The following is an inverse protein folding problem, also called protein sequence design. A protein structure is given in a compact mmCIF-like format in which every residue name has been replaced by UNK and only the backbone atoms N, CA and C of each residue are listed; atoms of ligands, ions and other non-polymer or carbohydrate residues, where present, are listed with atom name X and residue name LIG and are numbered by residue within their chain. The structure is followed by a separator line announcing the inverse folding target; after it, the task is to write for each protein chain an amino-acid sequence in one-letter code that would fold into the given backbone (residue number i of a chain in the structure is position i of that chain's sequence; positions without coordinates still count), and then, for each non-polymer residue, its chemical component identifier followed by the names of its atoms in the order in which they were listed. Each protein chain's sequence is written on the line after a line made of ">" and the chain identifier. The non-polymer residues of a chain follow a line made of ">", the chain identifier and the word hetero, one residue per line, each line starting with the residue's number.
data_IF_721878051496
#
_entry.id   IF_721878051496
#
_cell.length_a   1.000
_cell.length_b   1.000
_cell.length_c   1.000
_cell.angle_alpha   90.00
_cell.angle_beta   90.00
_cell.angle_gamma   90.00
#
_symmetry.space_group_name_H-M   'P 1'
#
loop_
_entity.id
_entity.type
_entity.pdbx_description
1 polymer ?
#
# COMPACT_ATOMS: atom_id res chain seq x y z
N UNK A 1 19.61 -14.14 -12.96
CA UNK A 1 19.24 -12.75 -13.34
C UNK A 1 18.08 -12.33 -12.68
N UNK A 2 16.75 -12.88 -12.86
CA UNK A 2 15.10 -12.63 -12.23
C UNK A 2 15.80 -11.52 -10.78
N UNK A 3 16.32 -12.42 -10.17
CA UNK A 3 17.11 -11.77 -8.42
C UNK A 3 17.42 -10.43 -8.90
N UNK A 4 18.47 -10.19 -9.34
CA UNK A 4 18.92 -8.70 -9.64
C UNK A 4 18.13 -7.84 -10.20
N UNK A 5 16.86 -7.81 -10.79
CA UNK A 5 16.38 -7.49 -11.67
C UNK A 5 14.97 -6.90 -10.25
N UNK A 6 14.38 -8.07 -9.49
CA UNK A 6 14.06 -7.63 -8.08
C UNK A 6 14.68 -6.58 -7.20
N UNK A 7 15.64 -6.99 -7.42
CA UNK A 7 16.92 -6.64 -6.36
C UNK A 7 16.94 -4.96 -6.65
N UNK A 8 16.88 -4.62 -7.76
CA UNK A 8 17.22 -3.13 -8.48
C UNK A 8 15.37 -2.24 -8.40
N UNK A 9 14.41 -3.07 -8.80
CA UNK A 9 12.88 -2.71 -8.53
C UNK A 9 12.88 -2.34 -6.78
N UNK A 10 13.31 -3.29 -5.77
CA UNK A 10 13.21 -3.12 -4.86
C UNK A 10 13.69 -2.07 -4.25
N UNK A 11 15.46 -1.48 -4.48
CA UNK A 11 15.84 -0.12 -4.18
C UNK A 11 15.54 1.31 -4.50
N UNK A 12 14.86 0.62 -6.01
CA UNK A 12 14.52 2.07 -6.72
C UNK A 12 12.93 2.70 -6.08
N UNK A 13 11.99 1.40 -5.99
CA UNK A 13 10.72 2.09 -5.22
C UNK A 13 10.25 1.78 -3.86
N UNK A 14 11.10 0.61 -3.26
CA UNK A 14 11.09 0.71 -1.54
C UNK A 14 11.55 2.06 -0.71
N UNK A 15 12.48 2.91 -1.20
CA UNK A 15 12.77 3.69 -0.34
C UNK A 15 11.29 5.03 -0.47
N UNK A 16 10.95 5.32 -1.65
CA UNK A 16 9.60 6.10 -1.74
C UNK A 16 8.38 5.21 -1.25
N UNK A 17 7.88 3.97 -1.52
CA UNK A 17 7.22 3.12 -0.78
C UNK A 17 7.13 3.15 0.53
N UNK A 18 8.18 3.13 1.54
CA UNK A 18 8.77 3.47 2.53
C UNK A 18 8.28 4.46 3.14
N UNK A 19 8.67 6.20 2.42
CA UNK A 19 8.46 7.32 2.71
C UNK A 19 7.02 7.44 2.67
N UNK A 20 5.87 6.78 2.20
CA UNK A 20 4.78 7.20 2.28
C UNK A 20 4.20 6.45 3.41
N UNK A 21 4.69 5.20 3.45
CA UNK A 21 4.36 4.47 4.69
C UNK A 21 4.46 4.92 5.92
N UNK A 22 5.43 5.16 6.39
CA UNK A 22 6.25 6.53 7.42
C UNK A 22 5.77 8.09 7.36
N UNK A 23 4.98 8.27 6.31
CA UNK A 23 3.99 9.87 6.81
C UNK A 23 2.60 9.01 7.16
N UNK A 24 2.24 8.35 6.73
CA UNK A 24 0.85 7.76 7.16
C UNK A 24 1.23 7.11 9.01
N UNK A 25 2.19 6.37 9.36
CA UNK A 25 2.87 6.30 10.66
C UNK A 25 2.79 7.30 11.01
N UNK A 26 3.49 8.45 10.88
CA UNK A 26 3.84 9.70 11.60
C UNK A 26 2.40 10.30 11.62
N UNK A 27 1.27 10.39 11.34
CA UNK A 27 0.00 10.93 11.20
C UNK A 27 -0.72 9.74 12.37
N UNK A 28 -0.54 8.59 12.14
CA UNK A 28 -1.27 7.69 12.95
C UNK A 28 -0.24 7.87 14.71
N UNK A 29 0.81 8.09 14.32
CA UNK A 29 1.20 8.17 16.25
C UNK A 29 0.86 9.86 16.85
N UNK A 30 0.79 10.61 15.62
CA UNK A 30 0.33 11.92 16.17
C UNK A 30 -0.95 12.41 16.87
N UNK A 31 -2.23 11.25 16.32
CA UNK A 31 -3.16 11.66 16.33
C UNK A 31 -3.85 10.68 17.10
N UNK A 32 -2.64 9.15 17.43
CA UNK A 32 -2.63 8.50 19.32
C UNK A 32 -2.06 9.29 20.47
N UNK A 33 -1.05 10.18 20.06
CA UNK A 33 -0.91 11.47 21.26
C UNK A 33 -1.64 12.18 21.66
N UNK A 34 -2.44 13.03 20.46
CA UNK A 34 -3.56 13.82 20.65
C UNK A 34 -5.06 12.82 21.14
N UNK A 35 -4.83 12.33 21.10
CA UNK A 35 -5.83 11.49 21.74
C UNK A 35 -6.48 10.68 23.14
N UNK A 36 -5.02 11.21 23.37
CA UNK A 36 -4.74 11.19 25.36
C UNK A 36 -5.04 12.44 25.66
N UNK A 37 -5.40 13.73 25.00
CA UNK A 37 -5.83 15.21 25.95
C UNK A 37 -7.30 14.80 26.10
N UNK A 38 -7.71 14.69 27.24
CA UNK A 38 -9.25 15.09 27.70
C UNK A 38 -10.09 15.60 27.42
N UNK A 39 -10.34 16.21 25.87
CA UNK A 39 -11.28 16.39 25.42
C UNK A 39 -12.08 15.89 24.43
N UNK A 40 -13.30 15.58 24.78
CA UNK A 40 -14.46 14.39 24.08
C UNK A 40 -14.34 14.76 22.96
N UNK A 41 -14.59 15.77 22.47
CA UNK A 41 -15.07 16.24 20.92
C UNK A 41 -13.58 16.47 19.99
N UNK A 42 -13.19 16.50 20.15
CA UNK A 42 -11.26 16.73 20.01
C UNK A 42 -11.00 15.75 20.11
N UNK A 43 -11.39 14.66 20.52
CA UNK A 43 -10.67 13.02 20.55
C UNK A 43 -11.35 12.25 19.41
N UNK A 44 -12.66 12.43 19.57
CA UNK A 44 -13.31 11.87 18.68
C UNK A 44 -13.17 12.49 17.31
N UNK A 45 -12.86 13.63 16.92
CA UNK A 45 -12.72 14.03 15.68
C UNK A 45 -11.27 13.78 14.96
N UNK A 46 -10.25 13.91 16.27
CA UNK A 46 -9.07 13.11 15.35
C UNK A 46 -9.12 11.68 15.87
N UNK A 47 -9.42 10.81 16.16
CA UNK A 47 -9.82 9.27 15.83
C UNK A 47 -10.45 8.86 14.44
N UNK A 48 -11.84 9.15 13.77
CA UNK A 48 -12.11 9.66 12.78
C UNK A 48 -11.16 10.46 12.03
N UNK A 49 -10.59 11.30 11.74
CA UNK A 49 -9.30 11.44 10.88
C UNK A 49 -8.23 10.81 10.72
N UNK A 50 -7.74 10.13 11.95
CA UNK A 50 -6.74 9.21 12.20
C UNK A 50 -7.10 7.83 11.28
N UNK A 51 -8.28 7.19 12.21
CA UNK A 51 -9.12 6.41 10.89
C UNK A 51 -8.90 6.45 9.68
N UNK A 52 -9.38 7.35 9.18
CA UNK A 52 -9.93 7.81 7.52
C UNK A 52 -8.42 7.73 6.64
N UNK A 53 -7.88 8.04 7.61
CA UNK A 53 -5.82 8.25 7.04
C UNK A 53 -5.43 6.84 6.67
N UNK A 54 -5.49 5.90 7.82
CA UNK A 54 -5.26 4.79 8.10
C UNK A 54 -5.09 4.00 6.62
N UNK A 55 -6.57 4.12 6.45
CA UNK A 55 -7.64 3.49 5.20
C UNK A 55 -7.00 3.57 4.40
N UNK A 56 -6.86 5.03 3.87
CA UNK A 56 -6.23 5.65 2.40
C UNK A 56 -5.14 5.70 2.25
N UNK A 57 -4.50 4.65 3.49
CA UNK A 57 -2.76 4.61 2.88
C UNK A 57 -2.71 3.27 1.68
N UNK A 58 -3.51 2.42 2.24
CA UNK A 58 -3.37 1.26 1.13
C UNK A 58 -3.85 1.82 -0.18
N UNK A 59 -5.13 2.04 -1.03
CA UNK A 59 -5.14 2.72 -2.05
C UNK A 59 -4.02 3.75 -2.27
N UNK A 60 -3.77 4.49 -1.78
CA UNK A 60 -2.86 5.48 -2.50
C UNK A 60 -1.07 5.12 -2.79
N UNK A 61 -0.73 3.98 -1.84
CA UNK A 61 -0.10 3.03 -2.16
C UNK A 61 -0.05 2.21 -3.52
N UNK A 62 -0.95 1.69 -3.94
CA UNK A 62 -1.48 1.32 -5.46
C UNK A 62 -1.78 2.29 -6.07
N UNK A 63 -2.49 3.65 -6.20
CA UNK A 63 -2.16 4.72 -7.12
C UNK A 63 -0.91 5.12 -7.61
N UNK A 64 0.18 5.12 -6.41
CA UNK A 64 1.58 5.38 -6.48
C UNK A 64 2.37 4.35 -7.38
N UNK A 65 2.04 2.68 -6.82
CA UNK A 65 2.88 1.66 -7.81
C UNK A 65 1.87 1.93 -9.38
N UNK A 66 0.98 2.00 -9.60
CA UNK A 66 0.50 2.51 -11.02
C UNK A 66 1.38 3.55 -12.11
N UNK A 67 1.41 4.69 -10.97
CA UNK A 67 1.81 6.12 -11.53
C UNK A 67 3.13 5.30 -11.35
N UNK A 68 4.15 4.81 -10.94
CA UNK A 68 5.81 4.77 -10.72
C UNK A 68 5.61 3.58 -11.93
N UNK A 69 4.93 2.79 -12.20
CA UNK A 69 4.77 1.59 -13.18
C UNK A 69 4.64 2.24 -14.63
N UNK A 70 3.50 3.58 -15.06
CA UNK A 70 3.22 4.15 -16.12
C UNK A 70 4.44 5.08 -16.25
N UNK A 71 5.50 5.53 -15.19
CA UNK A 71 6.34 6.28 -15.99
C UNK A 71 7.63 5.84 -15.99
N UNK A 72 7.80 4.64 -15.83
CA UNK A 72 8.97 2.92 -15.66
C UNK A 72 9.05 2.71 -17.29
N UNK A 73 7.68 2.83 -17.31
CA UNK A 73 7.62 1.97 -18.69
C UNK A 73 7.74 2.93 -19.83
N UNK A 74 6.60 4.34 -19.85
CA UNK A 74 6.69 5.32 -20.81
C UNK A 74 7.41 6.45 -20.62
N UNK A 75 7.66 6.72 -19.77
CA UNK A 75 8.45 7.58 -19.61
C UNK A 75 10.25 7.54 -20.19
N UNK A 76 11.21 9.08 -20.00
CA UNK A 76 12.30 9.10 -20.28
C UNK A 76 13.00 8.05 -19.82
N UNK A 77 12.98 7.45 -19.17
CA UNK A 77 13.51 5.84 -18.12
C UNK A 77 13.20 4.82 -19.10
N UNK A 78 11.95 4.41 -20.24
CA UNK A 78 11.56 3.37 -20.54
C UNK A 78 12.19 3.04 -21.68
N UNK A 79 12.67 3.96 -22.67
CA UNK A 79 13.46 3.84 -23.19
C UNK A 79 15.13 2.91 -22.80
N UNK A 80 16.02 3.22 -21.80
CA UNK A 80 16.51 2.21 -21.29
C UNK A 80 16.50 0.69 -20.98
N UNK A 81 14.85 0.75 -20.69
CA UNK A 81 14.00 -0.64 -20.52
C UNK A 81 14.13 -1.38 -22.09
N UNK A 82 13.59 -0.79 -22.59
CA UNK A 82 13.77 -1.57 -24.19
C UNK A 82 14.78 -1.84 -24.64
N UNK A 83 16.40 -0.99 -24.30
CA UNK A 83 17.52 -1.67 -24.64
C UNK A 83 18.12 -2.97 -23.94
N UNK A 84 17.34 -3.24 -23.16
CA UNK A 84 17.59 -4.36 -22.18
C UNK A 84 17.89 -5.53 -23.42
N UNK A 85 18.60 -7.08 -23.34
CA UNK A 85 18.59 -7.77 -24.16
C UNK A 85 17.64 -9.01 -23.72
N UNK A 86 16.62 -8.34 -22.96
CA UNK A 86 15.31 -9.18 -21.83
C UNK A 86 13.93 -9.30 -22.78
N UNK A 87 13.40 -10.28 -22.82
CA UNK A 87 11.81 -10.54 -23.40
C UNK A 87 10.67 -8.86 -22.14
N UNK A 88 10.78 -8.66 -23.13
CA UNK A 88 9.57 -7.44 -22.58
C UNK A 88 8.43 -8.45 -21.10
N UNK A 89 7.98 -9.34 -21.49
CA UNK A 89 7.11 -10.34 -20.69
C UNK A 89 7.61 -10.19 -19.45
N UNK A 90 9.33 -11.06 -19.73
CA UNK A 90 10.05 -11.21 -18.17
C UNK A 90 9.98 -9.54 -17.00
N UNK A 91 10.07 -8.73 -17.73
CA UNK A 91 10.23 -7.39 -17.13
C UNK A 91 8.91 -7.07 -16.81
N UNK A 92 7.81 -7.26 -17.51
CA UNK A 92 6.24 -7.04 -17.07
C UNK A 92 6.26 -8.12 -15.75
N UNK A 93 6.62 -8.92 -15.69
CA UNK A 93 6.23 -10.27 -14.81
C UNK A 93 7.37 -9.78 -13.27
N UNK A 94 8.01 -9.49 -13.62
CA UNK A 94 9.16 -9.34 -12.36
C UNK A 94 8.46 -7.16 -11.64
N UNK A 95 7.96 -6.64 -12.01
CA UNK A 95 6.76 -6.01 -12.15
C UNK A 95 5.89 -5.92 -11.06
N UNK A 96 5.11 -6.60 -11.38
CA UNK A 96 4.29 -7.09 -11.30
C UNK A 96 4.13 -8.18 -9.57
N UNK A 97 5.03 -8.99 -9.80
CA UNK A 97 5.65 -9.78 -8.51
C UNK A 97 6.27 -8.84 -7.55
N UNK A 98 6.68 -7.90 -7.89
CA UNK A 98 7.27 -6.62 -6.98
C UNK A 98 5.99 -6.11 -6.08
N UNK A 99 5.25 -5.37 -7.31
CA UNK A 99 3.77 -5.06 -6.72
C UNK A 99 3.23 -5.46 -5.95
N UNK A 100 2.90 -6.70 -6.20
CA UNK A 100 2.13 -7.59 -5.00
C UNK A 100 2.97 -7.74 -3.91
N UNK A 101 3.88 -7.75 -3.65
CA UNK A 101 4.49 -7.75 -2.50
C UNK A 101 4.59 -6.71 -1.83
N UNK A 102 5.04 -5.54 -2.64
CA UNK A 102 4.51 -3.85 -1.44
C UNK A 102 2.74 -3.81 -1.52
N UNK A 103 2.35 -4.30 -2.11
CA UNK A 103 1.00 -4.12 -2.04
C UNK A 103 0.43 -5.08 -0.47
N UNK A 104 0.89 -6.25 -0.63
CA UNK A 104 0.87 -7.04 0.71
C UNK A 104 1.65 -6.49 2.03
N UNK A 105 2.92 -6.47 1.63
CA UNK A 105 3.05 -5.42 3.09
C UNK A 105 2.51 -4.44 3.45
N UNK A 106 2.04 -3.30 2.25
CA UNK A 106 1.24 -2.52 2.72
C UNK A 106 -0.29 -2.50 3.15
N UNK A 107 -1.11 -3.49 2.48
CA UNK A 107 -2.08 -3.65 3.59
C UNK A 107 -1.70 -4.73 5.02
N UNK A 108 -0.81 -5.34 5.43
CA UNK A 108 -0.56 -5.76 6.47
C UNK A 108 -0.04 -4.76 7.09
N UNK A 109 0.64 -3.76 6.70
CA UNK A 109 0.90 -2.63 7.70
C UNK A 109 -0.52 -1.45 8.25
N UNK A 110 -1.18 -1.52 7.23
CA UNK A 110 -2.60 -0.83 7.81
C UNK A 110 -3.77 -1.50 8.65
N UNK A 111 -3.52 -2.88 8.25
CA UNK A 111 -4.50 -3.55 8.98
C UNK A 111 -3.50 -3.83 10.75
N UNK A 112 -2.25 -3.61 10.88
CA UNK A 112 -1.79 -3.53 12.27
C UNK A 112 -1.88 -2.22 12.38
N UNK A 113 -1.62 -1.09 11.99
CA UNK A 113 -2.28 0.39 11.79
C UNK A 113 -3.95 0.59 12.83
N UNK A 114 -4.52 0.09 11.91
CA UNK A 114 -6.15 -0.15 12.18
C UNK A 114 -6.00 -0.88 13.81
N UNK A 115 -5.87 -1.93 14.26
CA UNK A 115 -5.47 -2.19 15.13
C UNK A 115 -5.13 -1.71 16.18
N UNK A 116 -3.98 -1.13 16.10
CA UNK A 116 -3.20 -0.17 16.98
C UNK A 116 -4.01 0.69 17.30
N UNK A 117 -4.84 1.39 16.30
CA UNK A 117 -5.53 2.75 16.35
C UNK A 117 -6.81 2.45 17.61
N UNK A 118 -7.59 0.96 17.41
CA UNK A 118 -8.47 0.53 18.03
C UNK A 118 -8.07 0.41 19.87
N UNK A 119 -7.27 -0.15 19.46
CA UNK A 119 -6.27 -0.14 20.74
C UNK A 119 -6.04 0.71 21.76
N UNK A 120 -5.46 1.82 20.92
CA UNK A 120 -5.02 3.14 21.89
C UNK A 120 -6.19 4.37 22.04
N UNK A 121 -7.49 3.99 21.01
CA UNK A 121 -8.43 4.98 20.97
C UNK A 121 -9.68 4.36 22.39
N UNK A 122 -9.98 3.03 22.21
CA UNK A 122 -11.14 2.17 23.15
C UNK A 122 -10.09 1.53 24.13
N UNK A 123 -11.05 2.22 25.78
CA UNK A 123 -10.39 0.75 26.84
C UNK A 123 -10.98 -0.49 26.57
N UNK A 124 -12.31 -0.03 26.06
CA UNK A 124 -12.59 -1.73 26.28
C UNK A 124 -12.33 -2.99 25.04
N UNK A 125 -11.44 -2.62 23.95
CA UNK A 125 -10.35 -3.10 23.30
C UNK A 125 -8.63 -3.51 24.50
N UNK A 126 -8.65 -3.02 25.35
CA UNK A 126 -7.85 -3.51 26.21
C UNK A 126 -8.16 -5.03 26.65
N UNK A 127 -9.29 -5.39 27.02
CA UNK A 127 -9.38 -6.34 27.20
C UNK A 127 -9.30 -7.87 26.70
N UNK A 128 -8.61 -7.84 25.64
CA UNK A 128 -7.63 -8.69 24.82
C UNK A 128 -9.16 -9.59 23.59
N UNK A 129 -10.13 -9.21 23.46
CA UNK A 129 -11.09 -9.28 22.38
C UNK A 129 -10.91 -8.83 20.81
N UNK A 130 -9.97 -9.05 20.69
CA UNK A 130 -9.92 -8.86 19.00
C UNK A 130 -10.80 -9.28 17.97
N UNK A 131 -11.45 -8.49 17.09
CA UNK A 131 -12.81 -9.04 16.55
C UNK A 131 -12.10 -9.77 15.13
N UNK A 132 -11.47 -10.77 15.82
CA UNK A 132 -10.73 -11.36 14.07
C UNK A 132 -11.86 -12.29 14.04
N UNK A 133 -12.89 -12.13 13.52
CA UNK A 133 -14.11 -13.65 13.33
C UNK A 133 -13.22 -13.91 12.00
N UNK A 134 -14.28 -14.89 11.67
CA UNK A 134 -14.05 -15.17 10.02
C UNK A 134 -14.26 -14.86 8.96
N UNK A 135 -15.06 -13.60 9.26
CA UNK A 135 -16.18 -13.01 8.40
C UNK A 135 -14.90 -11.49 7.86
N UNK A 136 -14.50 -11.11 9.20
CA UNK A 136 -12.95 -10.28 8.47
C UNK A 136 -11.92 -11.04 8.02
N UNK A 137 -11.35 -11.90 8.25
CA UNK A 137 -10.24 -12.63 7.41
C UNK A 137 -10.47 -12.64 6.09
N UNK A 138 -12.28 -13.01 5.81
CA UNK A 138 -12.54 -13.54 4.28
C UNK A 138 -12.54 -12.06 3.56
N UNK A 139 -13.31 -11.33 4.86
CA UNK A 139 -13.07 -9.66 3.92
C UNK A 139 -11.79 -8.99 3.97
N UNK A 140 -10.84 -9.33 4.60
CA UNK A 140 -9.28 -8.51 4.38
C UNK A 140 -8.83 -9.56 3.26
N UNK A 141 -8.62 -10.55 3.01
CA UNK A 141 -8.75 -11.34 1.53
C UNK A 141 -9.17 -10.88 0.66
N UNK A 142 -10.74 -10.95 0.61
CA UNK A 142 -11.33 -9.88 -0.81
C UNK A 142 -10.67 -8.90 -0.88
N UNK A 143 -10.52 -7.83 -0.05
CA UNK A 143 -9.93 -6.52 -0.22
C UNK A 143 -8.50 -6.87 -1.01
N UNK A 144 -7.58 -7.56 -0.46
CA UNK A 144 -6.36 -7.79 -0.95
C UNK A 144 -6.57 -8.16 -2.25
N UNK A 145 -7.50 -9.26 -2.64
CA UNK A 145 -7.60 -9.85 -3.97
C UNK A 145 -8.20 -8.60 -5.05
N UNK A 146 -8.75 -8.09 -4.24
CA UNK A 146 -9.42 -7.11 -5.46
C UNK A 146 -8.81 -5.86 -5.73
N UNK A 147 -7.69 -5.52 -4.78
CA UNK A 147 -6.82 -4.48 -4.88
C UNK A 147 -5.79 -5.00 -5.96
N UNK A 148 -5.77 -6.45 -5.70
CA UNK A 148 -4.42 -6.74 -6.65
C UNK A 148 -4.83 -7.12 -8.35
N UNK A 149 -6.14 -7.30 -8.54
CA UNK A 149 -6.80 -7.20 -9.90
C UNK A 149 -6.83 -5.95 -10.19
N UNK A 150 -7.01 -4.69 -9.18
CA UNK A 150 -7.14 -3.27 -9.54
C UNK A 150 -5.85 -2.83 -10.36
N UNK A 151 -4.81 -3.20 -9.53
CA UNK A 151 -3.29 -3.40 -10.37
C UNK A 151 -3.12 -4.01 -11.80
N UNK A 152 -3.58 -5.26 -11.86
CA UNK A 152 -3.20 -6.32 -12.91
C UNK A 152 -4.05 -5.17 -13.88
N UNK A 153 -5.07 -4.92 -14.00
CA UNK A 153 -6.08 -4.03 -14.63
C UNK A 153 -5.13 -2.68 -15.60
N UNK A 154 -4.92 -2.02 -13.83
CA UNK A 154 -3.97 -1.07 -14.58
C UNK A 154 -3.03 -0.70 -15.37
N UNK A 155 -1.98 -2.42 -15.63
CA UNK A 155 -0.60 -2.22 -16.04
C UNK A 155 -1.03 -2.90 -16.84
N UNK A 156 -2.01 -3.62 -17.30
CA UNK A 156 -2.48 -3.96 -18.30
C UNK A 156 -3.39 -2.74 -19.40
N UNK A 157 -4.01 -2.07 -19.53
CA UNK A 157 -4.05 -0.94 -19.71
C UNK A 157 -3.34 -0.07 -19.89
N UNK A 158 -2.21 0.35 -19.23
CA UNK A 158 -1.12 0.89 -20.01
C UNK A 158 -0.12 0.40 -20.52
N UNK A 159 -0.21 -1.05 -20.77
CA UNK A 159 0.70 -2.11 -22.05
C UNK A 159 -0.05 -1.79 -23.26
N UNK A 160 -1.38 -1.61 -23.10
CA UNK A 160 -2.76 -1.76 -24.35
C UNK A 160 -2.95 -0.37 -25.20
N UNK A 161 -2.50 0.66 -23.92
CA UNK A 161 -2.67 1.84 -24.69
C UNK A 161 -1.98 2.57 -25.27
N UNK A 162 -0.92 2.37 -25.67
CA UNK A 162 -0.07 2.88 -26.33
C UNK A 162 0.53 2.44 -27.80
N UNK A 163 -0.11 1.47 -28.10
CA UNK A 163 -0.51 0.72 -29.22
C UNK A 163 -0.94 1.03 -30.37
N UNK A 164 -1.70 2.22 -29.96
CA UNK A 164 -2.73 2.99 -30.91
C UNK A 164 -1.96 4.46 -31.00
#
# INVERSE_FOLDING_TARGET
>A
MIRNLIKHEALRTGPRAGTILGIFTLRMLSCGLFARFNFPVISTIIGWVGSTAIVLAWPVINVFLAIDFWRTSWGRAGYLTHSLPVKGSMILWVRLLWGAVVQVIAFAWTLLALFGNMYLSDPSFQGGNLPINGTFLLMSIGLLFLGWCWLIQFYFAVTIGNDS
#
